data_IF_659215398792
#
_entry.id   IF_659215398792
#
_cell.length_a   1.000
_cell.length_b   1.000
_cell.length_c   1.000
_cell.angle_alpha   90.00
_cell.angle_beta   90.00
_cell.angle_gamma   90.00
#
_symmetry.space_group_name_H-M   'P 1'
#
loop_
_entity.id
_entity.type
_entity.pdbx_description
1 polymer ?
#
# COMPACT_ATOMS: atom_id res chain seq x y z
N UNK A 1 -15.30 -15.79 16.99
CA UNK A 1 -15.91 -15.23 16.03
C UNK A 1 -14.95 -15.43 14.55
N UNK A 2 -15.21 -16.28 13.61
CA UNK A 2 -14.05 -16.22 12.16
C UNK A 2 -13.94 -15.08 12.01
N UNK A 3 -12.45 -14.76 11.25
CA UNK A 3 -12.16 -13.32 10.24
C UNK A 3 -13.31 -13.28 9.67
N UNK A 4 -13.73 -13.67 9.18
CA UNK A 4 -14.77 -13.21 8.01
C UNK A 4 -16.84 -13.02 8.32
N UNK A 5 -17.00 -13.76 9.49
CA UNK A 5 -18.01 -12.77 10.49
C UNK A 5 -17.68 -12.09 10.56
N UNK A 6 -16.40 -11.52 11.42
CA UNK A 6 -16.19 -10.44 12.25
C UNK A 6 -16.38 -8.94 10.76
N UNK A 7 -15.61 -9.56 9.93
CA UNK A 7 -15.90 -8.65 8.48
C UNK A 7 -17.16 -7.91 7.97
N UNK A 8 -18.16 -9.40 8.06
CA UNK A 8 -19.28 -9.07 7.63
C UNK A 8 -20.49 -8.72 8.82
N UNK A 9 -19.56 -8.52 10.16
CA UNK A 9 -20.66 -7.83 11.09
C UNK A 9 -21.72 -6.71 10.78
N UNK A 10 -22.72 -6.59 11.22
CA UNK A 10 -23.29 -5.48 10.99
C UNK A 10 -22.32 -4.44 11.54
N UNK A 11 -21.88 -4.41 13.06
CA UNK A 11 -21.25 -3.01 13.90
C UNK A 11 -19.79 -2.94 12.81
N UNK A 12 -19.51 -4.16 12.65
CA UNK A 12 -18.16 -4.11 12.21
C UNK A 12 -17.98 -2.74 10.43
N UNK A 13 -19.51 -3.27 10.13
CA UNK A 13 -19.92 -2.28 8.13
C UNK A 13 -20.09 -1.02 9.03
N UNK A 14 -20.65 -0.78 9.91
CA UNK A 14 -21.33 0.41 10.03
C UNK A 14 -20.14 1.44 10.70
N UNK A 15 -19.17 0.91 11.32
CA UNK A 15 -18.39 1.78 11.69
C UNK A 15 -17.14 1.75 10.54
N UNK A 16 -17.17 0.81 9.51
CA UNK A 16 -16.50 0.86 8.03
C UNK A 16 -17.12 2.41 7.28
N UNK A 17 -18.35 2.60 7.63
CA UNK A 17 -19.14 3.26 6.82
C UNK A 17 -18.17 4.37 7.04
N UNK A 18 -18.55 4.81 8.82
CA UNK A 18 -18.31 5.94 9.27
C UNK A 18 -16.60 6.77 8.80
N UNK A 19 -16.29 5.64 8.62
CA UNK A 19 -14.19 5.93 8.04
C UNK A 19 -14.18 6.08 6.56
N UNK A 20 -15.76 5.80 5.93
CA UNK A 20 -15.52 6.14 4.50
C UNK A 20 -16.10 7.14 4.68
N UNK A 21 -17.06 7.78 5.03
CA UNK A 21 -17.80 8.98 5.77
C UNK A 21 -16.92 10.35 5.63
N UNK A 22 -15.81 9.90 6.83
CA UNK A 22 -15.09 10.63 7.39
C UNK A 22 -13.73 11.03 6.19
N UNK A 23 -13.72 9.92 5.66
CA UNK A 23 -12.11 9.76 4.27
C UNK A 23 -12.79 10.58 3.24
N UNK A 24 -14.40 10.93 2.95
CA UNK A 24 -15.04 11.57 2.52
C UNK A 24 -14.24 11.06 0.55
N UNK A 25 -14.63 11.51 -0.54
CA UNK A 25 -14.12 11.46 -1.76
C UNK A 25 -15.58 10.78 -3.01
N UNK A 26 -15.21 11.01 -3.85
CA UNK A 26 -15.98 10.80 -4.96
C UNK A 26 -16.65 9.76 -5.22
N UNK A 27 -17.81 9.44 -5.68
CA UNK A 27 -18.54 8.15 -6.05
C UNK A 27 -17.80 7.58 -7.26
N UNK A 28 -17.96 6.33 -7.26
CA UNK A 28 -17.49 5.20 -8.14
C UNK A 28 -18.33 5.02 -9.64
N UNK A 29 -18.44 4.04 -10.38
CA UNK A 29 -19.20 3.91 -11.79
C UNK A 29 -20.34 3.93 -11.16
N UNK A 30 -21.23 3.62 -10.16
CA UNK A 30 -22.04 3.76 -9.67
C UNK A 30 -23.22 5.24 -9.71
N UNK A 31 -22.12 5.76 -9.63
CA UNK A 31 -22.47 7.72 -9.65
C UNK A 31 -23.29 7.82 -8.18
N UNK A 32 -23.39 6.57 -7.21
CA UNK A 32 -23.23 6.87 -5.73
C UNK A 32 -23.24 7.71 -4.89
N UNK A 33 -23.31 8.50 -4.14
CA UNK A 33 -22.25 9.55 -3.54
C UNK A 33 -22.63 8.99 -1.74
N UNK A 34 -21.65 9.70 -1.04
CA UNK A 34 -21.85 8.95 0.37
C UNK A 34 -22.78 9.46 0.87
N UNK A 35 -23.45 10.87 0.23
CA UNK A 35 -25.04 11.32 1.15
C UNK A 35 -25.56 10.39 0.77
N UNK A 36 -26.07 10.33 -0.66
CA UNK A 36 -27.00 9.22 -1.45
C UNK A 36 -26.82 7.76 -0.36
N UNK A 37 -25.74 7.53 -0.01
CA UNK A 37 -25.49 6.17 0.53
C UNK A 37 -26.25 6.26 1.85
N UNK A 38 -25.83 7.00 2.23
CA UNK A 38 -25.85 7.51 4.03
C UNK A 38 -27.77 7.21 3.76
N UNK A 39 -28.59 7.67 2.80
CA UNK A 39 -30.40 7.36 2.69
C UNK A 39 -30.44 5.92 2.63
N UNK A 40 -31.19 5.72 3.89
CA UNK A 40 -31.48 3.95 4.38
C UNK A 40 -30.53 3.15 4.92
N UNK A 41 -29.34 4.02 5.51
CA UNK A 41 -28.10 3.65 5.79
C UNK A 41 -27.79 1.99 6.46
N UNK A 42 -29.16 2.01 7.38
CA UNK A 42 -29.05 0.68 8.00
C UNK A 42 -29.77 -0.60 7.09
N UNK A 43 -30.86 -0.35 6.25
CA UNK A 43 -30.90 -1.49 5.23
C UNK A 43 -29.76 -1.61 4.63
N UNK A 44 -29.35 -1.02 3.86
CA UNK A 44 -28.23 -1.45 2.74
C UNK A 44 -27.19 -2.11 3.81
N UNK A 45 -26.59 -1.59 4.53
CA UNK A 45 -25.78 -2.28 5.64
C UNK A 45 -26.22 -3.86 5.61
N UNK A 46 -27.51 -3.76 5.98
CA UNK A 46 -28.16 -5.03 6.18
C UNK A 46 -28.32 -6.06 5.25
N UNK A 47 -28.78 -5.40 4.26
CA UNK A 47 -28.39 -6.08 2.91
C UNK A 47 -27.00 -6.35 2.20
N UNK A 48 -26.41 -5.91 2.28
CA UNK A 48 -24.86 -6.19 2.68
C UNK A 48 -24.28 -7.02 3.15
N UNK A 49 -24.82 -7.05 4.48
CA UNK A 49 -24.57 -8.38 4.98
C UNK A 49 -24.82 -9.46 4.66
N UNK A 50 -26.14 -9.45 3.94
CA UNK A 50 -26.68 -10.55 3.73
C UNK A 50 -26.15 -11.00 2.22
N UNK A 51 -25.67 -10.64 1.10
CA UNK A 51 -24.88 -10.18 0.33
C UNK A 51 -23.63 -11.12 0.70
N UNK A 52 -22.43 -10.53 1.57
CA UNK A 52 -21.32 -11.16 1.77
C UNK A 52 -21.63 -12.59 2.66
N UNK A 53 -22.62 -12.78 3.70
CA UNK A 53 -22.87 -14.26 3.83
C UNK A 53 -23.43 -15.70 3.45
N UNK A 54 -24.17 -14.89 2.26
CA UNK A 54 -24.64 -15.57 0.94
C UNK A 54 -23.81 -16.16 0.08
N UNK A 55 -22.60 -15.15 0.06
CA UNK A 55 -21.53 -15.60 -1.06
C UNK A 55 -22.34 -14.96 -2.13
N UNK A 56 -23.09 -13.94 -2.59
CA UNK A 56 -23.61 -12.94 -3.51
C UNK A 56 -23.29 -11.72 -3.89
N UNK A 57 -22.26 -11.19 -2.83
CA UNK A 57 -21.41 -9.79 -3.02
C UNK A 57 -21.07 -9.94 -4.04
N UNK A 58 -20.77 -9.11 -4.99
CA UNK A 58 -19.95 -9.08 -6.37
C UNK A 58 -19.36 -7.10 -5.99
N UNK A 59 -18.32 -7.31 -6.24
CA UNK A 59 -17.83 -5.55 -6.48
C UNK A 59 -18.06 -5.07 -7.37
N UNK A 60 -18.10 -3.71 -7.92
CA UNK A 60 -18.45 -3.14 -8.80
C UNK A 60 -17.16 -2.67 -9.58
N UNK A 61 -17.30 -2.42 -10.59
CA UNK A 61 -16.08 -2.23 -11.50
C UNK A 61 -15.76 -0.67 -10.64
N UNK A 62 -13.83 -0.67 -11.14
CA UNK A 62 -13.31 0.64 -10.66
C UNK A 62 -13.44 1.39 -11.57
N UNK A 63 -13.76 2.76 -11.30
CA UNK A 63 -13.85 4.29 -11.78
C UNK A 63 -12.34 4.75 -12.12
N UNK A 64 -11.86 4.69 -13.41
CA UNK A 64 -10.44 5.17 -13.40
C UNK A 64 -10.37 6.81 -13.78
N UNK A 65 -9.47 7.39 -12.55
CA UNK A 65 -9.72 9.09 -13.21
C UNK A 65 -7.80 9.52 -13.05
N UNK A 66 -7.92 10.11 -14.06
CA UNK A 66 -6.62 10.95 -13.57
C UNK A 66 -6.25 12.22 -12.48
N UNK A 67 -5.89 12.26 -11.88
CA UNK A 67 -5.42 13.79 -10.99
C UNK A 67 -3.59 13.96 -11.22
N UNK A 68 -3.73 15.20 -11.56
CA UNK A 68 -2.46 16.07 -11.71
C UNK A 68 -1.88 15.59 -10.50
N UNK A 69 -0.57 15.00 -10.52
CA UNK A 69 0.56 14.92 -9.83
C UNK A 69 1.60 16.16 -10.27
N UNK A 70 2.20 16.34 -10.82
CA UNK A 70 3.40 17.04 -11.18
C UNK A 70 3.61 17.84 -12.82
N UNK A 71 3.64 19.03 -13.32
CA UNK A 71 3.79 19.33 -14.87
C UNK A 71 3.65 18.50 -15.30
N UNK A 72 3.17 17.76 -15.84
CA UNK A 72 3.05 16.57 -17.67
C UNK A 72 2.83 15.54 -16.89
N UNK A 73 2.83 14.88 -15.46
CA UNK A 73 2.76 14.29 -14.81
C UNK A 73 1.12 14.29 -14.40
N UNK A 74 0.51 12.25 -14.52
CA UNK A 74 -0.88 12.21 -14.34
C UNK A 74 -0.29 11.31 -13.40
N UNK A 75 -1.68 10.66 -12.23
CA UNK A 75 -1.16 9.46 -11.37
C UNK A 75 -3.12 9.02 -11.51
N UNK A 76 -2.77 8.03 -12.20
CA UNK A 76 -4.44 7.04 -11.53
C UNK A 76 -4.64 6.60 -10.77
N UNK A 77 -6.11 7.03 -10.03
CA UNK A 77 -6.63 6.23 -9.09
C UNK A 77 -7.90 5.93 -9.92
N UNK A 78 -8.12 4.39 -9.11
CA UNK A 78 -8.71 3.60 -9.00
C UNK A 78 -9.99 3.69 -8.05
N UNK A 79 -11.34 4.03 -8.58
CA UNK A 79 -11.95 4.65 -7.50
C UNK A 79 -13.08 3.64 -7.30
N UNK A 80 -13.74 2.61 -6.09
CA UNK A 80 -14.76 1.63 -5.71
C UNK A 80 -15.79 2.57 -5.70
N UNK A 81 -16.94 1.86 -5.86
CA UNK A 81 -17.84 2.19 -5.06
C UNK A 81 -18.52 2.53 -3.68
N UNK A 82 -18.76 3.64 -3.28
CA UNK A 82 -19.12 3.38 -1.52
C UNK A 82 -19.66 2.28 -1.04
N UNK A 83 -20.25 1.50 -1.56
CA UNK A 83 -20.42 -0.19 -1.02
C UNK A 83 -19.08 -0.66 -1.37
N UNK A 84 -18.35 -0.43 -1.94
CA UNK A 84 -16.94 -1.77 -2.28
C UNK A 84 -15.75 -1.07 -0.87
N UNK A 85 -16.52 0.13 -1.36
CA UNK A 85 -15.45 1.14 0.20
C UNK A 85 -15.66 0.80 1.48
N UNK A 86 -16.67 0.28 1.57
CA UNK A 86 -17.31 -0.17 2.88
C UNK A 86 -16.65 -1.13 3.37
N UNK A 87 -17.16 -2.58 2.55
CA UNK A 87 -16.64 -4.04 2.70
C UNK A 87 -15.36 -3.76 2.37
N UNK A 88 -14.21 -3.07 1.87
CA UNK A 88 -12.94 -3.07 2.06
C UNK A 88 -12.43 -2.55 3.45
N UNK A 89 -12.81 -1.37 3.67
CA UNK A 89 -12.90 -0.71 5.41
C UNK A 89 -12.67 -1.60 5.83
N UNK A 90 -14.03 -2.26 6.09
CA UNK A 90 -14.48 -3.18 7.12
C UNK A 90 -12.91 -4.68 7.32
N UNK A 91 -12.92 -4.98 6.25
CA UNK A 91 -11.80 -5.98 5.89
C UNK A 91 -10.45 -5.82 6.34
N UNK A 92 -10.36 -4.19 5.81
CA UNK A 92 -9.11 -3.83 6.19
C UNK A 92 -8.59 -3.69 8.12
N UNK A 93 -9.80 -3.12 8.35
CA UNK A 93 -9.91 -3.06 10.21
C UNK A 93 -9.91 -4.33 10.69
N UNK A 94 -10.30 -5.35 10.39
CA UNK A 94 -10.24 -6.72 11.16
C UNK A 94 -8.85 -7.58 10.71
N UNK A 95 -8.32 -7.47 9.42
CA UNK A 95 -6.98 -7.46 8.98
C UNK A 95 -5.99 -7.04 9.32
N UNK A 96 -5.90 -5.65 9.58
CA UNK A 96 -4.78 -4.93 9.61
C UNK A 96 -3.93 -5.36 11.03
N UNK A 97 -4.75 -5.02 12.35
CA UNK A 97 -4.56 -5.17 13.74
C UNK A 97 -3.58 -6.66 13.87
N UNK A 98 -3.78 -8.02 12.84
CA UNK A 98 -3.34 -9.09 12.12
C UNK A 98 -2.36 -8.84 11.57
N UNK A 99 -2.28 -8.92 10.57
CA UNK A 99 -0.91 -8.57 9.62
C UNK A 99 -0.22 -7.44 10.25
N UNK A 100 -0.49 -6.12 10.76
CA UNK A 100 0.58 -5.32 11.48
C UNK A 100 1.94 -5.83 12.70
N UNK A 101 1.07 -7.02 13.13
CA UNK A 101 2.16 -7.78 14.19
C UNK A 101 3.03 -8.72 13.43
N UNK A 102 2.67 -9.00 12.10
CA UNK A 102 4.41 -9.86 11.39
C UNK A 102 4.86 -8.71 10.32
N UNK A 103 4.20 -8.25 10.01
CA UNK A 103 5.25 -6.45 9.50
C UNK A 103 6.77 -5.99 10.17
N UNK A 104 7.76 -5.96 10.13
CA UNK A 104 9.52 -5.85 10.35
C UNK A 104 9.25 -4.17 10.77
N UNK A 105 9.82 -4.01 11.20
CA UNK A 105 10.02 -2.80 11.82
C UNK A 105 10.25 -1.74 11.01
N UNK A 106 11.21 -2.13 10.12
CA UNK A 106 11.55 -1.23 8.82
C UNK A 106 10.48 -0.50 8.30
N UNK A 107 9.07 -1.19 7.97
CA UNK A 107 8.16 -0.90 7.40
C UNK A 107 7.56 0.12 8.22
N UNK A 108 7.03 1.07 7.45
CA UNK A 108 6.55 2.32 8.14
C UNK A 108 5.08 3.25 7.54
N UNK A 109 4.84 2.38 6.40
CA UNK A 109 3.50 3.13 5.74
C UNK A 109 2.39 2.62 6.25
N UNK A 110 0.94 3.11 6.13
CA UNK A 110 0.02 2.80 6.49
C UNK A 110 -0.11 1.70 7.61
N UNK A 111 0.74 2.17 8.73
CA UNK A 111 0.60 1.52 10.06
C UNK A 111 0.57 2.43 11.43
N UNK A 112 -0.44 1.46 11.85
CA UNK A 112 -0.94 2.33 13.31
C UNK A 112 0.75 2.59 14.18
N UNK A 113 0.48 4.14 14.50
CA UNK A 113 2.19 4.15 15.34
C UNK A 113 3.18 4.50 14.66
N UNK A 114 2.99 4.32 13.26
CA UNK A 114 4.30 4.48 12.52
C UNK A 114 3.86 5.71 11.50
N UNK A 115 5.29 6.65 11.28
CA UNK A 115 5.03 7.89 10.63
C UNK A 115 6.38 8.11 9.49
N UNK A 116 5.89 9.18 8.70
CA UNK A 116 7.59 9.77 8.47
C UNK A 116 8.63 10.30 9.33
N UNK A 117 7.57 10.83 10.45
CA UNK A 117 9.00 11.52 11.24
C UNK A 117 9.53 10.27 11.81
N UNK A 118 9.32 9.17 12.41
CA UNK A 118 9.75 7.60 12.82
C UNK A 118 10.70 7.56 11.63
N UNK A 119 10.22 7.49 10.35
CA UNK A 119 11.68 6.57 9.64
C UNK A 119 12.51 7.73 9.50
N UNK A 120 12.12 9.17 9.24
CA UNK A 120 13.26 10.03 8.95
C UNK A 120 14.13 9.54 10.51
N UNK A 121 13.63 9.99 11.56
CA UNK A 121 14.68 9.19 12.91
C UNK A 121 15.13 8.33 13.08
N UNK A 122 14.71 6.95 12.66
CA UNK A 122 15.43 6.08 12.45
C UNK A 122 16.91 5.61 11.18
N UNK A 123 16.50 6.77 10.22
CA UNK A 123 17.48 6.85 9.08
C UNK A 123 18.81 7.58 10.13
N UNK A 124 18.44 8.76 10.91
CA UNK A 124 19.16 9.63 11.74
C UNK A 124 19.82 8.59 12.53
N UNK A 125 19.23 7.92 13.36
CA UNK A 125 19.35 6.92 14.22
C UNK A 125 20.71 6.06 13.73
N UNK A 126 20.81 5.48 12.61
CA UNK A 126 21.54 4.72 11.88
C UNK A 126 22.60 5.48 10.97
N UNK A 127 22.49 6.67 10.42
CA UNK A 127 23.57 7.68 9.95
C UNK A 127 24.79 7.72 11.25
N UNK A 128 24.36 8.06 12.47
CA UNK A 128 24.74 8.61 13.58
C UNK A 128 25.76 7.45 14.20
N UNK A 129 25.45 5.68 13.99
CA UNK A 129 26.03 4.81 13.95
C UNK A 129 26.65 4.09 13.01
N UNK A 130 27.33 5.20 12.12
CA UNK A 130 28.81 5.08 10.77
C UNK A 130 27.73 4.23 9.68
N UNK A 131 26.60 4.41 9.74
CA UNK A 131 25.67 3.66 8.20
C UNK A 131 26.19 5.13 7.28
N UNK A 132 26.82 4.96 6.55
CA UNK A 132 27.09 6.74 5.51
C UNK A 132 26.96 6.47 4.09
N UNK A 133 26.67 4.84 3.90
CA UNK A 133 26.48 4.69 2.31
C UNK A 133 24.68 4.37 2.53
N UNK A 134 24.07 4.83 1.33
CA UNK A 134 22.59 4.61 0.85
C UNK A 134 22.34 4.33 -0.22
N UNK A 135 21.73 2.92 -0.55
CA UNK A 135 21.10 2.68 -1.59
C UNK A 135 19.71 3.54 -1.46
N UNK A 136 19.52 4.46 -2.21
CA UNK A 136 18.23 5.18 -2.75
C UNK A 136 17.50 4.50 -3.87
N UNK A 137 16.36 3.94 -3.76
CA UNK A 137 15.61 2.60 -4.97
C UNK A 137 14.19 2.95 -4.48
N UNK A 138 13.44 3.49 -6.17
CA UNK A 138 12.01 3.41 -6.05
C UNK A 138 11.81 2.00 -7.02
N UNK A 139 10.45 1.59 -6.90
CA UNK A 139 10.03 0.43 -7.44
C UNK A 139 9.13 0.70 -8.28
N UNK A 140 9.54 0.35 -9.90
CA UNK A 140 8.65 0.84 -10.99
C UNK A 140 7.60 0.41 -11.12
N UNK A 141 6.75 1.45 -10.95
CA UNK A 141 4.94 1.17 -11.33
C UNK A 141 4.60 0.36 -10.28
N UNK A 142 4.85 0.36 -8.98
CA UNK A 142 4.85 -0.96 -7.66
C UNK A 142 3.33 -1.65 -7.83
N UNK A 143 2.38 -0.49 -7.61
CA UNK A 143 1.16 -0.53 -7.54
C UNK A 143 0.40 -1.47 -8.71
N UNK A 144 0.61 -1.34 -10.02
CA UNK A 144 0.39 -1.20 -11.13
C UNK A 144 0.80 -2.99 -11.57
N UNK A 145 2.02 -2.81 -10.95
CA UNK A 145 3.03 -4.41 -11.24
C UNK A 145 2.58 -5.36 -10.28
N UNK A 146 2.06 -5.21 -8.93
CA UNK A 146 1.62 -6.37 -7.96
C UNK A 146 0.85 -7.75 -8.89
N UNK A 147 2.04 -8.65 -9.00
CA UNK A 147 1.61 -9.85 -9.47
C UNK A 147 0.29 -10.80 -8.63
N UNK A 148 -1.03 -10.73 -9.09
CA UNK A 148 -2.25 -11.80 -8.12
C UNK A 148 -1.51 -12.92 -7.35
N UNK A 149 -0.97 -13.71 -7.87
CA UNK A 149 -0.51 -14.90 -7.66
C UNK A 149 0.14 -15.38 -6.29
N UNK A 150 1.41 -14.29 -6.51
CA UNK A 150 2.29 -13.86 -5.29
C UNK A 150 1.47 -13.58 -4.91
N UNK A 151 0.58 -11.93 -4.48
CA UNK A 151 -0.21 -11.83 -3.47
C UNK A 151 -1.17 -12.62 -2.91
N UNK A 152 -1.63 -13.62 -3.72
CA UNK A 152 -2.55 -14.41 -3.09
C UNK A 152 -2.06 -15.50 -2.06
N UNK A 153 -0.83 -15.63 -2.74
CA UNK A 153 0.07 -16.83 -1.94
C UNK A 153 0.80 -16.34 -0.47
N UNK A 154 1.19 -15.11 -0.60
CA UNK A 154 1.43 -13.95 0.80
C UNK A 154 0.25 -13.93 1.33
N UNK A 155 -1.02 -13.93 1.10
CA UNK A 155 -2.50 -13.42 2.02
C UNK A 155 -2.53 -14.65 2.74
N UNK A 156 -2.17 -16.21 2.25
CA UNK A 156 -2.45 -17.74 2.77
C UNK A 156 -1.54 -17.75 3.60
N UNK A 157 -0.27 -17.03 3.36
CA UNK A 157 1.01 -17.26 4.69
C UNK A 157 0.24 -16.58 5.91
N UNK A 158 -0.84 -16.07 5.96
CA UNK A 158 -1.65 -15.45 7.56
C UNK A 158 -2.87 -15.34 7.54
N UNK A 159 -3.71 -15.85 6.62
CA UNK A 159 -4.65 -15.21 6.34
C UNK A 159 -5.23 -16.78 5.65
N UNK A 160 -6.32 -17.73 7.03
CA UNK A 160 -6.07 -19.15 6.81
C UNK A 160 -8.13 -19.29 6.23
N UNK A 161 -8.92 -18.50 6.79
CA UNK A 161 -9.91 -18.11 5.92
C UNK A 161 -10.12 -17.91 4.79
N UNK A 162 -10.78 -19.26 4.27
CA UNK A 162 -10.66 -19.07 2.81
C UNK A 162 -11.46 -17.82 1.72
N UNK A 163 -12.82 -18.15 2.72
CA UNK A 163 -13.98 -16.23 2.50
C UNK A 163 -13.22 -15.38 2.36
N UNK A 164 -12.24 -15.29 3.27
CA UNK A 164 -11.61 -13.97 3.46
C UNK A 164 -10.82 -13.52 1.99
N UNK A 165 -9.69 -14.82 1.99
CA UNK A 165 -8.88 -14.80 0.90
C UNK A 165 -9.94 -14.78 -0.44
N UNK A 166 -11.18 -15.14 -0.76
CA UNK A 166 -12.01 -15.32 -1.92
C UNK A 166 -12.61 -13.75 -2.04
N UNK A 167 -12.97 -13.06 -1.22
CA UNK A 167 -13.34 -11.81 -1.33
C UNK A 167 -12.08 -10.53 -1.25
N UNK A 168 -10.75 -11.02 -1.28
CA UNK A 168 -9.82 -10.25 -1.52
C UNK A 168 -9.84 -10.71 -3.25
N UNK A 169 -9.54 -11.59 -3.43
CA UNK A 169 -9.48 -12.08 -5.19
C UNK A 169 -10.94 -11.51 -5.62
N UNK A 170 -11.60 -11.54 -5.01
CA UNK A 170 -13.32 -10.78 -6.04
C UNK A 170 -12.82 -9.21 -6.56
N UNK A 171 -11.72 -8.51 -5.61
CA UNK A 171 -11.29 -7.18 -5.60
C UNK A 171 -10.19 -7.41 -6.48
N UNK A 172 -9.60 -8.20 -6.40
CA UNK A 172 -8.62 -8.21 -7.87
C UNK A 172 -8.59 -8.54 -9.02
N UNK A 173 -9.71 -9.04 -9.50
CA UNK A 173 -10.58 -9.42 -10.63
C UNK A 173 -11.71 -8.45 -11.04
N UNK A 174 -11.68 -7.48 -10.33
CA UNK A 174 -12.50 -6.07 -11.07
C UNK A 174 -12.63 -5.52 -12.48
N UNK A 175 -13.51 -5.30 -12.99
CA UNK A 175 -12.99 -4.29 -13.91
C UNK A 175 -13.13 -3.05 -13.68
N UNK A 176 -12.00 -2.59 -14.81
CA UNK A 176 -11.70 -1.00 -14.70
C UNK A 176 -12.33 -0.23 -15.52
N UNK A 177 -13.11 1.07 -15.65
CA UNK A 177 -14.09 1.69 -16.95
C UNK A 177 -13.28 2.87 -16.37
N UNK A 178 -12.37 3.36 -17.79
CA UNK A 178 -11.93 4.68 -18.15
C UNK A 178 -13.01 5.31 -19.14
N UNK A 179 -13.77 6.46 -19.58
CA UNK A 179 -14.47 6.97 -20.73
C UNK A 179 -15.01 6.07 -20.91
N UNK A 180 -15.74 5.23 -20.34
CA UNK A 180 -16.72 4.46 -20.65
C UNK A 180 -16.40 3.03 -21.42
N UNK A 181 -15.00 3.17 -21.46
CA UNK A 181 -14.46 2.00 -22.05
C UNK A 181 -14.13 1.12 -20.36
N UNK A 182 -14.55 -0.35 -21.24
CA UNK A 182 -14.36 -1.77 -19.83
C UNK A 182 -13.18 -2.40 -20.16
N UNK A 183 -12.28 -2.50 -19.14
CA UNK A 183 -11.01 -3.32 -19.49
C UNK A 183 -11.03 -4.11 -17.93
N UNK A 184 -10.30 -4.95 -18.09
CA UNK A 184 -10.13 -6.34 -17.20
C UNK A 184 -8.83 -6.11 -16.45
N UNK A 185 -8.87 -5.80 -15.00
CA UNK A 185 -7.80 -5.88 -14.00
C UNK A 185 -7.18 -6.88 -13.48
N UNK A 186 -5.78 -7.13 -14.59
CA UNK A 186 -5.04 -8.62 -14.68
C UNK A 186 -3.93 -8.93 -13.75
N UNK A 187 -3.72 -7.60 -13.45
CA UNK A 187 -2.51 -7.31 -12.17
C UNK A 187 -2.56 -5.98 -11.73
N UNK A 188 -1.56 -5.80 -10.61
CA UNK A 188 -1.57 -4.63 -9.60
C UNK A 188 -2.79 -4.47 -9.01
N UNK A 189 -2.83 -3.72 -7.96
CA UNK A 189 -3.76 -3.41 -7.09
C UNK A 189 -4.05 -1.80 -7.14
N UNK A 190 -5.66 -1.70 -7.21
CA UNK A 190 -6.20 -0.47 -7.44
C UNK A 190 -5.66 0.76 -6.93
N UNK A 191 -5.12 1.51 -6.86
CA UNK A 191 -4.88 3.53 -6.19
C UNK A 191 -6.04 3.94 -5.87
N UNK A 192 -6.13 3.69 -4.18
CA UNK A 192 -7.62 3.99 -4.31
C UNK A 192 -8.53 3.63 -3.26
N UNK A 193 -8.14 2.04 -3.47
CA UNK A 193 -9.37 1.03 -3.06
C UNK A 193 -8.49 1.22 -1.36
N UNK A 194 -9.69 1.02 -0.12
CA UNK A 194 -9.03 1.38 1.32
C UNK A 194 -8.01 -0.67 1.81
N UNK A 195 -8.03 -1.02 1.12
CA UNK A 195 -7.50 -2.21 1.07
C UNK A 195 -6.35 -2.19 0.48
N UNK A 196 -5.73 -1.50 -0.45
CA UNK A 196 -4.95 -1.54 -1.27
C UNK A 196 -3.81 -1.09 -0.47
N UNK A 197 -3.79 -0.51 0.72
CA UNK A 197 -1.95 -0.03 1.57
C UNK A 197 -2.15 -1.47 1.91
N UNK A 198 -2.67 -2.06 2.76
CA UNK A 198 -2.90 -3.37 3.58
C UNK A 198 -2.19 -4.48 2.80
N UNK A 199 -2.13 -4.51 1.69
CA UNK A 199 -2.04 -5.73 0.66
C UNK A 199 -0.74 -5.22 -0.11
N UNK A 200 -0.49 -4.06 -0.53
CA UNK A 200 1.01 -3.85 -0.99
C UNK A 200 1.71 -3.88 0.57
N UNK A 201 1.66 -3.57 1.67
CA UNK A 201 2.73 -3.94 2.88
C UNK A 201 2.78 -5.24 2.58
N UNK A 202 1.70 -5.83 2.70
CA UNK A 202 2.01 -7.63 2.65
C UNK A 202 2.53 -8.43 1.30
N UNK A 203 2.70 -7.88 0.46
CA UNK A 203 3.41 -8.15 -0.79
C UNK A 203 4.82 -7.78 -0.43
N UNK A 204 5.18 -7.07 0.28
CA UNK A 204 6.70 -6.05 0.47
C UNK A 204 7.66 -7.04 1.51
N UNK A 205 6.37 -7.64 2.55
CA UNK A 205 6.94 -8.36 3.70
C UNK A 205 7.92 -9.28 3.37
N UNK A 206 8.26 -10.43 2.55
CA UNK A 206 8.83 -11.48 2.45
C UNK A 206 10.37 -10.30 1.31
N UNK A 207 10.17 -9.37 1.17
CA UNK A 207 11.46 -8.71 0.95
C UNK A 207 12.20 -7.92 1.99
N UNK A 208 11.45 -6.96 3.14
CA UNK A 208 11.33 -7.10 4.19
C UNK A 208 12.54 -8.50 4.99
N UNK A 209 12.22 -9.19 4.98
CA UNK A 209 13.03 -10.42 5.49
C UNK A 209 13.65 -10.84 5.50
N UNK A 210 14.07 -10.45 3.77
CA UNK A 210 15.03 -11.23 3.26
C UNK A 210 15.83 -10.03 3.59
N UNK A 211 15.68 -8.87 3.15
CA UNK A 211 17.27 -7.80 3.63
C UNK A 211 17.31 -8.24 4.91
N UNK A 212 16.59 -8.58 5.79
CA UNK A 212 16.91 -8.08 7.44
C UNK A 212 17.65 -9.58 7.83
N UNK A 213 17.25 -10.85 7.00
CA UNK A 213 18.35 -11.58 7.46
C UNK A 213 19.73 -12.06 6.86
N UNK A 214 19.37 -10.93 6.10
CA UNK A 214 21.07 -10.59 5.50
C UNK A 214 21.75 -9.20 5.87
N UNK A 215 20.79 -9.11 7.01
CA UNK A 215 21.60 -8.31 7.84
C UNK A 215 21.50 -6.63 7.77
N UNK A 216 21.05 -6.31 6.31
CA UNK A 216 20.65 -4.94 5.82
C UNK A 216 19.89 -4.08 6.90
N UNK A 217 19.99 -2.99 6.86
CA UNK A 217 19.51 -1.86 7.57
C UNK A 217 18.82 -1.29 6.58
N UNK A 218 17.56 -1.17 6.22
CA UNK A 218 16.25 -0.85 5.48
C UNK A 218 15.20 -0.12 6.06
N UNK A 219 14.85 0.57 5.41
CA UNK A 219 13.66 2.04 5.93
C UNK A 219 12.80 2.11 4.55
N UNK A 220 11.66 1.06 5.06
CA UNK A 220 10.30 1.18 3.82
C UNK A 220 9.36 2.14 4.25
N UNK A 221 8.88 3.19 3.28
CA UNK A 221 7.77 3.98 3.25
C UNK A 221 7.07 3.94 2.39
N UNK A 222 5.89 2.51 2.10
CA UNK A 222 5.11 1.69 0.75
C UNK A 222 5.98 1.37 -0.47
N UNK A 223 6.34 1.75 -1.32
CA UNK A 223 7.11 1.15 -2.51
C UNK A 223 8.68 2.01 -2.18
N UNK A 224 8.37 3.30 -1.23
CA UNK A 224 9.89 3.76 -1.44
C UNK A 224 10.70 3.24 -0.17
N UNK A 225 12.19 3.04 -0.33
CA UNK A 225 12.90 2.46 0.03
C UNK A 225 14.48 3.36 0.39
N UNK A 226 15.15 3.12 1.41
CA UNK A 226 16.40 3.30 1.50
C UNK A 226 17.37 2.11 2.25
N UNK A 227 18.31 1.82 1.71
CA UNK A 227 19.08 0.95 2.64
C UNK A 227 20.27 1.77 3.01
N UNK A 228 20.86 1.37 4.15
CA UNK A 228 22.04 2.22 5.18
C UNK A 228 22.71 0.84 5.34
N UNK A 229 24.22 1.09 4.29
CA UNK A 229 25.75 0.50 5.02
C UNK A 229 26.34 1.24 4.91
N UNK A 230 27.40 0.75 5.92
CA UNK A 230 28.97 1.35 6.43
C UNK A 230 29.61 1.42 5.34
N UNK A 231 29.48 0.57 4.21
CA UNK A 231 30.78 0.98 2.90
C UNK A 231 30.18 0.74 1.79
N UNK A 232 30.84 1.09 0.59
CA UNK A 232 30.11 0.88 -0.68
C UNK A 232 29.81 0.40 -1.45
N UNK A 233 31.00 -1.25 -1.04
CA UNK A 233 30.74 -2.54 -1.33
C UNK A 233 29.39 -3.04 -0.90
N UNK A 234 28.93 -3.00 0.83
CA UNK A 234 28.59 -3.11 1.14
C UNK A 234 26.63 -2.97 0.62
N UNK A 235 26.84 -1.39 0.06
CA UNK A 235 25.66 -0.66 -0.45
C UNK A 235 25.58 -1.58 -1.86
N UNK A 236 26.66 -2.00 -2.68
CA UNK A 236 26.74 -2.45 -3.81
C UNK A 236 25.73 -4.12 -3.69
N UNK A 237 26.06 -5.03 -2.97
CA UNK A 237 25.89 -5.76 -2.57
C UNK A 237 24.43 -5.84 -1.84
N UNK A 238 23.98 -5.04 -0.92
CA UNK A 238 22.27 -4.40 -1.20
C UNK A 238 21.64 -4.32 -2.00
N UNK A 239 22.32 -3.84 -2.99
CA UNK A 239 21.57 -3.58 -4.59
C UNK A 239 21.68 -4.14 -4.80
N UNK A 240 22.16 -5.45 -5.79
CA UNK A 240 22.17 -6.48 -6.48
C UNK A 240 21.53 -7.50 -5.50
N UNK A 241 21.24 -7.50 -4.27
CA UNK A 241 20.36 -8.36 -3.19
C UNK A 241 18.65 -7.94 -3.29
N UNK A 242 18.32 -6.66 -3.34
CA UNK A 242 17.20 -6.08 -3.64
C UNK A 242 16.72 -6.30 -4.79
N UNK A 243 17.80 -6.37 -5.66
CA UNK A 243 17.19 -6.58 -7.45
C UNK A 243 16.58 -8.22 -7.67
N UNK A 244 17.42 -9.11 -7.06
CA UNK A 244 17.17 -10.35 -7.20
C UNK A 244 15.84 -11.05 -6.20
N UNK A 245 15.66 -9.91 -5.21
CA UNK A 245 14.71 -10.41 -4.62
C UNK A 245 13.19 -9.70 -5.04
N UNK A 246 13.24 -8.90 -5.73
CA UNK A 246 12.15 -8.03 -6.45
C UNK A 246 11.86 -8.59 -7.19
N UNK A 247 12.82 -9.30 -8.33
CA UNK A 247 12.29 -10.45 -9.22
C UNK A 247 11.83 -11.54 -9.15
N UNK A 248 12.16 -12.57 -7.54
CA UNK A 248 11.23 -13.22 -7.15
C UNK A 248 9.95 -12.54 -7.22
N UNK A 249 9.55 -11.42 -6.86
CA UNK A 249 8.18 -11.10 -6.67
C UNK A 249 7.72 -9.90 -7.97
N UNK A 250 8.33 -10.65 -9.18
CA UNK A 250 8.07 -9.83 -10.17
C UNK A 250 7.63 -8.22 -10.36
N UNK A 251 8.64 -7.83 -9.67
CA UNK A 251 8.58 -6.69 -9.36
C UNK A 251 10.27 -6.25 -10.12
N UNK A 252 10.15 -4.88 -10.82
CA UNK A 252 11.66 -4.65 -10.99
C UNK A 252 11.93 -3.14 -10.57
N UNK A 253 13.22 -2.71 -10.28
CA UNK A 253 13.57 -1.34 -9.72
C UNK A 253 13.65 -0.60 -11.17
N UNK A 254 13.66 0.85 -10.64
CA UNK A 254 13.49 2.26 -11.11
C UNK A 254 14.83 2.53 -11.67
N UNK A 255 15.56 1.62 -12.42
CA UNK A 255 17.16 2.14 -12.63
C UNK A 255 17.42 3.78 -13.00
N UNK A 256 16.48 4.66 -13.56
CA UNK A 256 16.83 6.13 -13.30
C UNK A 256 16.62 6.89 -12.06
N UNK A 257 15.57 6.25 -11.05
CA UNK A 257 15.78 6.66 -9.71
C UNK A 257 16.69 5.96 -8.87
N UNK A 258 17.23 4.84 -8.70
CA UNK A 258 17.89 3.84 -8.00
C UNK A 258 19.38 4.18 -8.36
N UNK A 259 20.08 4.92 -7.29
CA UNK A 259 21.34 5.08 -6.81
C UNK A 259 21.84 4.60 -5.37
N UNK A 260 23.38 4.72 -5.38
CA UNK A 260 24.12 3.93 -4.47
C UNK A 260 24.77 5.77 -4.02
N UNK A 261 24.65 6.35 -2.70
CA UNK A 261 24.96 8.00 -2.55
C UNK A 261 25.47 7.68 -0.91
N UNK A 262 26.36 8.55 -0.95
CA UNK A 262 27.45 8.69 0.39
C UNK A 262 26.66 10.31 1.01
N UNK A 263 26.50 10.38 2.64
CA UNK A 263 25.55 11.24 3.37
C UNK A 263 26.59 12.43 2.65
N UNK A 264 27.76 12.85 2.82
CA UNK A 264 28.44 13.57 1.92
C UNK A 264 27.59 14.91 1.15
N UNK A 265 27.33 13.63 0.20
CA UNK A 265 26.86 13.84 -0.98
C UNK A 265 25.60 14.53 -1.06
N UNK A 266 24.59 14.22 -0.65
CA UNK A 266 23.55 14.25 0.01
C UNK A 266 22.35 13.05 -0.87
N UNK A 267 20.99 13.29 -0.08
CA UNK A 267 20.03 12.55 -1.26
C UNK A 267 18.56 13.15 -0.27
N UNK A 268 17.45 12.87 -0.87
CA UNK A 268 16.19 13.27 -0.45
C UNK A 268 15.57 11.70 -0.15
N UNK A 269 14.52 11.99 0.51
CA UNK A 269 13.75 10.68 1.03
C UNK A 269 12.55 11.43 1.99
N UNK A 270 11.16 10.82 1.23
CA UNK A 270 10.01 11.20 1.88
C UNK A 270 10.50 12.72 2.28
N UNK A 271 10.65 13.82 0.84
CA UNK A 271 10.36 15.34 1.53
C UNK A 271 11.35 15.86 2.06
N UNK A 272 11.97 15.02 2.91
CA UNK A 272 13.06 15.40 3.40
C UNK A 272 14.86 15.04 2.70
N UNK A 273 15.67 16.46 2.77
CA UNK A 273 16.68 16.16 2.58
C UNK A 273 18.01 15.96 3.31
N UNK A 274 18.69 15.36 3.18
CA UNK A 274 20.05 14.83 3.69
C UNK A 274 21.28 15.23 3.51
N UNK A 275 21.70 15.79 4.40
CA UNK A 275 23.70 16.30 3.56
C UNK A 275 24.44 16.48 4.56
N UNK A 276 25.22 15.21 5.02
CA UNK A 276 26.04 15.47 6.25
C UNK A 276 25.70 14.74 7.21
N UNK A 277 25.71 15.67 8.34
CA UNK A 277 24.78 15.39 9.55
C UNK A 277 23.27 16.46 9.60
N UNK A 278 23.23 17.17 8.53
CA UNK A 278 22.05 18.08 8.38
C UNK A 278 20.98 17.70 7.73
N UNK A 279 19.92 17.65 8.41
CA UNK A 279 18.24 17.53 7.80
C UNK A 279 17.70 18.28 7.78
N UNK A 280 16.81 18.42 6.23
CA UNK A 280 16.12 19.49 6.66
C UNK A 280 15.36 19.66 5.26
N UNK A 281 13.88 20.22 5.15
CA UNK A 281 13.01 20.10 4.79
C UNK A 281 13.38 21.28 3.35
N UNK A 282 13.22 20.70 2.52
CA UNK A 282 13.68 21.42 1.04
C UNK A 282 12.44 22.41 1.17
N UNK A 283 12.40 24.02 1.09
CA UNK A 283 11.18 24.68 1.38
C UNK A 283 10.71 24.65 -0.41
N UNK A 284 9.72 24.32 -0.71
CA UNK A 284 8.82 24.62 -1.71
C UNK A 284 8.80 26.09 -2.00
N UNK A 285 9.68 26.64 -2.81
CA UNK A 285 9.72 28.27 -3.31
C UNK A 285 8.25 27.90 -4.10
N UNK A 286 6.91 28.69 -3.79
CA UNK A 286 5.59 29.04 -4.57
C UNK A 286 6.67 29.91 -5.46
N UNK A 287 5.91 29.08 -7.03
CA UNK A 287 6.25 29.58 -8.20
C UNK A 287 4.89 30.18 -8.22
#
# INVERSE_FOLDING_TARGET
>A
MGLFEEICSYNNLLLAFDKVEDNAGSPGVDNITIEEFSIGLRERIISLRKELLNNTYRPDALLKVGIPKEIGKIRWLSIPTVKDRVVQTSASMVLSPILDKEFEECSFAYRKERSVQKAIQRIIELRDKGYMWVVDADISSFFDEIDHEVLIEEVRKYIKDGRVVDLIKKWLNVDIVYKGARSKLTKGVPQGSPISPLLSNLYLDSFDETLIKERFKHIRFADDFVILCKDKPEAEDALELTDEVLKKLRLQLNMEKTRIVHFDHGFRYLGVGFLRSMVYRPHCCPK
#
